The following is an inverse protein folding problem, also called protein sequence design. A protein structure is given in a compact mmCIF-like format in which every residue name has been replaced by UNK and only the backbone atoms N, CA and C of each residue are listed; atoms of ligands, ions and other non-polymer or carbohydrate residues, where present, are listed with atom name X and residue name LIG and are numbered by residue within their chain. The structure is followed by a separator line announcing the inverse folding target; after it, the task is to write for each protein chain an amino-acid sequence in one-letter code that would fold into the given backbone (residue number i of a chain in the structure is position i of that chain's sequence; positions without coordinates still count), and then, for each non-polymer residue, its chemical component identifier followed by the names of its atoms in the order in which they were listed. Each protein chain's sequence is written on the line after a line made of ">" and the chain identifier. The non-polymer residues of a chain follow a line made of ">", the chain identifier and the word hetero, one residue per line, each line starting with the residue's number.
data_IF_776287483180
#
_entry.id   IF_776287483180
#
_cell.length_a   1.000
_cell.length_b   1.000
_cell.length_c   1.000
_cell.angle_alpha   90.00
_cell.angle_beta   90.00
_cell.angle_gamma   90.00
#
_symmetry.space_group_name_H-M   'P 1'
#
loop_
_entity.id
_entity.type
_entity.pdbx_description
1 polymer ?
#
# COMPACT_ATOMS: atom_id res chain seq x y z
N UNK A 1 -8.77 -16.54 3.92
CA UNK A 1 -8.94 -15.10 2.90
C UNK A 1 -8.72 -15.80 1.63
N UNK A 2 -9.83 -15.56 0.72
CA UNK A 2 -10.14 -15.49 -0.65
C UNK A 2 -10.42 -13.98 -0.78
N UNK A 3 -10.05 -13.77 -2.00
CA UNK A 3 -10.39 -12.62 -2.76
C UNK A 3 -11.69 -11.69 -2.08
N UNK A 4 -12.95 -12.29 -2.08
CA UNK A 4 -13.84 -12.46 -1.31
C UNK A 4 -13.93 -11.61 0.36
N UNK A 5 -12.81 -11.73 0.84
CA UNK A 5 -12.71 -11.54 2.39
C UNK A 5 -12.44 -9.97 2.44
N UNK A 6 -12.10 -9.10 1.19
CA UNK A 6 -10.68 -8.48 1.12
C UNK A 6 -11.85 -7.12 0.48
N UNK A 7 -11.60 -6.27 1.30
CA UNK A 7 -12.73 -4.86 1.47
C UNK A 7 -11.61 -3.83 0.39
N UNK A 8 -11.91 -3.53 -1.16
CA UNK A 8 -10.70 -2.67 -1.87
C UNK A 8 -11.40 -0.97 -1.96
N UNK A 9 -10.86 0.25 -1.22
CA UNK A 9 -11.07 1.45 -1.67
C UNK A 9 -9.83 1.92 -2.23
N UNK A 10 -10.42 2.55 -3.88
CA UNK A 10 -9.63 3.11 -4.67
C UNK A 10 -9.72 4.43 -4.52
N UNK A 11 -8.64 5.16 -4.55
CA UNK A 11 -8.21 6.64 -4.22
C UNK A 11 -7.42 7.53 -5.95
N UNK A 12 -7.75 8.09 -6.68
CA UNK A 12 -7.15 8.50 -8.02
C UNK A 12 -6.95 10.06 -7.38
N UNK A 13 -6.82 10.64 -6.10
CA UNK A 13 -6.28 11.53 -6.32
C UNK A 13 -5.60 11.76 -5.07
N UNK A 14 -3.71 12.03 -5.12
CA UNK A 14 -3.11 11.94 -4.34
C UNK A 14 -3.47 12.63 -3.21
N UNK A 15 -3.41 14.23 -2.85
CA UNK A 15 -4.25 15.07 -2.72
C UNK A 15 -5.38 14.53 -1.22
N UNK A 16 -6.29 13.63 -1.65
CA UNK A 16 -7.25 13.19 -0.65
C UNK A 16 -6.39 12.14 -0.06
N UNK A 17 -5.52 11.16 -0.59
CA UNK A 17 -5.32 9.44 -0.26
C UNK A 17 -5.05 9.76 1.43
N UNK A 18 -4.56 10.61 2.10
CA UNK A 18 -4.06 10.50 3.57
C UNK A 18 -6.32 10.86 4.35
N UNK A 19 -6.86 11.70 3.75
CA UNK A 19 -8.06 11.60 4.22
C UNK A 19 -8.96 10.41 4.00
N UNK A 20 -8.96 9.59 2.90
CA UNK A 20 -9.76 8.36 2.98
C UNK A 20 -8.56 7.53 3.68
N UNK A 21 -7.48 7.12 3.97
CA UNK A 21 -6.99 6.41 4.79
C UNK A 21 -6.97 6.64 5.98
N UNK A 22 -7.33 8.08 6.48
CA UNK A 22 -7.93 8.24 8.10
C UNK A 22 -9.36 7.63 7.99
N UNK A 23 -10.43 7.78 7.00
CA UNK A 23 -11.70 6.91 7.26
C UNK A 23 -11.79 5.64 6.93
N UNK A 24 -11.04 5.42 6.27
CA UNK A 24 -11.03 3.87 6.21
C UNK A 24 -10.10 3.00 6.99
N UNK A 25 -9.24 3.76 7.60
CA UNK A 25 -8.30 2.73 8.59
C UNK A 25 -7.82 1.50 8.32
N UNK A 26 -7.04 1.95 6.80
CA UNK A 26 -6.76 0.43 6.34
C UNK A 26 -6.32 -0.48 6.87
N UNK A 27 -6.10 -2.31 6.99
CA UNK A 27 -4.99 -2.72 6.82
C UNK A 27 -3.64 -2.66 6.54
N UNK A 28 -3.81 -2.65 5.19
CA UNK A 28 -2.38 -2.26 4.21
C UNK A 28 -2.81 -1.00 3.40
N UNK A 29 -1.75 -0.18 2.94
CA UNK A 29 -1.90 0.46 1.60
C UNK A 29 -1.11 0.64 0.86
N UNK A 30 -1.95 0.22 -0.27
CA UNK A 30 -0.76 -0.08 -2.15
C UNK A 30 -0.89 1.50 -2.85
N UNK A 31 0.26 1.78 -2.94
CA UNK A 31 0.45 3.16 -3.33
C UNK A 31 1.25 3.30 -4.65
N UNK A 32 1.06 3.41 -5.22
CA UNK A 32 2.29 3.98 -6.69
C UNK A 32 2.86 4.74 -6.62
N UNK A 33 4.31 4.27 -7.12
CA UNK A 33 5.21 5.24 -6.98
C UNK A 33 5.29 6.54 -7.98
N UNK A 34 5.08 6.35 -9.24
CA UNK A 34 4.87 7.46 -10.36
C UNK A 34 3.43 7.96 -10.41
N UNK A 35 3.28 8.93 -9.77
CA UNK A 35 1.96 9.38 -9.86
C UNK A 35 2.00 11.16 -10.62
N UNK A 36 1.32 11.48 -11.07
CA UNK A 36 1.14 13.04 -11.57
C UNK A 36 0.91 13.85 -10.40
N UNK A 37 1.72 15.47 -10.32
CA UNK A 37 1.50 16.19 -8.89
C UNK A 37 2.10 16.10 -8.33
N UNK A 38 2.32 14.83 -7.48
CA UNK A 38 2.45 14.27 -6.08
C UNK A 38 3.59 13.72 -5.91
N UNK A 39 4.65 13.57 -5.49
CA UNK A 39 5.88 12.55 -5.28
C UNK A 39 5.28 11.73 -4.14
N UNK A 40 4.98 10.27 -4.60
CA UNK A 40 5.17 9.30 -4.19
C UNK A 40 5.83 8.74 -2.60
N UNK A 41 7.17 9.81 -2.72
CA UNK A 41 7.73 9.49 -1.46
C UNK A 41 6.80 10.20 -0.20
N UNK A 42 6.54 11.87 -0.99
CA UNK A 42 6.21 12.28 -0.05
C UNK A 42 5.05 12.08 0.53
N UNK A 43 4.22 11.33 0.17
CA UNK A 43 2.82 10.82 0.13
C UNK A 43 3.19 9.79 1.31
N UNK A 44 4.04 8.89 1.05
CA UNK A 44 4.53 7.87 2.71
C UNK A 44 4.84 9.01 3.89
N UNK A 45 5.51 10.27 3.97
CA UNK A 45 6.07 11.12 4.71
C UNK A 45 4.99 11.38 5.43
N UNK A 46 3.80 11.55 4.57
CA UNK A 46 2.59 12.03 5.26
C UNK A 46 1.69 10.92 6.21
N UNK A 47 1.81 9.67 5.42
CA UNK A 47 1.53 8.78 6.26
C UNK A 47 1.93 8.08 7.30
N UNK A 48 3.25 8.09 7.50
CA UNK A 48 3.77 8.14 8.53
C UNK A 48 3.87 9.00 9.96
N UNK A 49 3.65 10.20 9.79
CA UNK A 49 2.74 11.50 10.50
C UNK A 49 1.52 11.51 11.17
N UNK A 50 0.54 10.72 10.08
CA UNK A 50 -0.13 10.97 10.58
C UNK A 50 -0.54 9.59 11.78
N UNK A 51 -1.42 9.97 12.76
CA UNK A 51 -1.74 8.86 13.88
C UNK A 51 -2.35 7.45 13.40
N UNK A 52 -3.47 7.72 12.45
CA UNK A 52 -4.09 6.69 12.08
C UNK A 52 -3.64 5.74 10.72
N UNK A 53 -2.48 6.33 10.27
CA UNK A 53 -2.10 5.62 9.38
C UNK A 53 -0.68 5.19 9.06
N UNK A 54 -0.29 5.97 10.54
CA UNK A 54 1.66 5.51 10.52
C UNK A 54 2.01 4.14 10.70
N UNK A 55 0.80 3.24 11.31
CA UNK A 55 0.88 1.55 11.77
C UNK A 55 0.44 0.82 10.19
N UNK A 56 0.11 1.46 9.47
CA UNK A 56 -0.34 0.59 8.44
C UNK A 56 0.88 0.26 7.66
N UNK A 57 0.99 -1.10 7.00
CA UNK A 57 1.80 -1.16 6.38
C UNK A 57 1.63 -0.47 5.28
N UNK A 58 2.69 0.01 3.90
CA UNK A 58 2.95 0.42 2.94
C UNK A 58 4.00 -0.40 1.73
N UNK A 59 3.07 -0.25 0.92
CA UNK A 59 3.39 -1.56 -0.32
C UNK A 59 3.26 -0.44 -1.65
N UNK A 60 4.47 -0.19 -1.75
CA UNK A 60 4.60 0.86 -3.31
C UNK A 60 4.68 -0.13 -4.41
N UNK A 61 4.04 0.40 -5.71
CA UNK A 61 3.39 -0.32 -6.92
C UNK A 61 4.55 0.87 -7.43
N UNK A 62 5.42 -0.19 -8.38
CA UNK A 62 6.22 0.16 -9.58
C UNK A 62 5.91 -0.22 -11.03
N UNK A 63 5.77 0.85 -12.20
CA UNK A 63 6.40 -0.16 -13.29
C UNK A 63 7.68 -0.42 -13.84
N UNK A 64 8.70 0.21 -13.22
CA UNK A 64 10.28 0.54 -13.17
C UNK A 64 11.08 -0.01 -12.37
N UNK A 65 11.65 -1.39 -12.02
CA UNK A 65 12.58 -1.59 -11.34
C UNK A 65 13.68 -0.56 -11.38
N UNK A 66 13.72 0.65 -10.89
CA UNK A 66 15.11 1.53 -10.73
C UNK A 66 15.20 1.18 -9.20
N UNK A 67 16.90 1.11 -9.35
CA UNK A 67 17.86 0.75 -7.46
C UNK A 67 17.50 1.99 -6.65
N UNK A 68 17.17 2.89 -7.20
CA UNK A 68 17.49 4.35 -6.20
C UNK A 68 16.15 4.03 -5.35
N UNK A 69 14.58 3.56 -6.26
CA UNK A 69 13.59 3.45 -5.59
C UNK A 69 13.98 3.33 -4.24
N UNK A 70 14.20 1.25 -4.76
CA UNK A 70 14.21 0.33 -4.23
C UNK A 70 15.23 0.97 -2.40
N UNK A 71 16.31 1.64 -2.62
CA UNK A 71 17.66 2.13 -1.56
C UNK A 71 16.04 3.22 -0.78
N UNK A 72 15.45 4.10 -1.61
CA UNK A 72 14.85 4.82 -0.64
C UNK A 72 13.52 4.28 -0.42
N UNK A 73 12.58 3.70 -1.08
CA UNK A 73 12.21 2.61 0.01
C UNK A 73 12.23 2.09 0.97
N UNK A 74 13.98 1.00 1.07
CA UNK A 74 14.09 0.58 2.03
C UNK A 74 14.28 1.84 3.51
N UNK A 75 14.80 2.96 2.88
CA UNK A 75 15.27 3.50 3.83
C UNK A 75 13.75 4.73 4.77
N UNK A 76 12.65 4.73 4.32
CA UNK A 76 11.56 5.19 4.34
C UNK A 76 10.91 3.57 5.39
N UNK A 77 11.52 2.67 5.39
CA UNK A 77 10.27 1.80 5.96
C UNK A 77 9.18 1.31 5.08
N UNK A 78 9.52 1.71 4.11
CA UNK A 78 8.26 0.77 2.83
C UNK A 78 8.38 -0.93 3.48
N UNK A 79 7.35 -1.27 3.63
CA UNK A 79 7.55 -2.59 3.96
C UNK A 79 7.38 -3.72 3.02
N UNK A 80 7.47 -3.37 1.43
CA UNK A 80 7.19 -3.76 0.43
C UNK A 80 7.60 -2.83 -0.85
N UNK A 81 8.28 -4.02 -1.96
CA UNK A 81 8.09 -2.99 -3.15
C UNK A 81 7.49 -4.21 -4.06
N UNK A 82 6.36 -3.74 -4.92
CA UNK A 82 6.06 -4.71 -5.95
C UNK A 82 5.80 -4.15 -7.55
N UNK A 83 6.12 -4.97 -8.32
CA UNK A 83 6.12 -4.59 -9.56
C UNK A 83 4.57 -4.60 -10.07
N UNK A 84 4.00 -3.39 -10.34
CA UNK A 84 2.67 -3.54 -11.24
C UNK A 84 2.21 -4.81 -12.09
N UNK A 85 1.26 -6.04 -11.63
CA UNK A 85 1.50 -7.06 -12.40
C UNK A 85 -0.21 -6.72 -12.87
N UNK A 86 0.11 -7.39 -14.26
CA UNK A 86 -1.46 -7.65 -15.28
C UNK A 86 -3.00 -8.62 -14.40
N UNK A 87 -2.32 -9.53 -13.88
CA UNK A 87 -3.61 -10.33 -12.94
C UNK A 87 -4.01 -9.58 -11.78
N UNK A 88 -5.57 -9.36 -11.43
CA UNK A 88 -5.95 -9.31 -10.08
C UNK A 88 -5.50 -10.27 -9.15
N UNK A 89 -5.93 -11.48 -9.16
CA UNK A 89 -5.53 -12.86 -8.98
C UNK A 89 -3.78 -12.84 -8.12
N UNK A 90 -2.87 -12.44 -8.95
CA UNK A 90 -1.35 -12.53 -8.99
C UNK A 90 -1.40 -11.69 -7.78
N UNK A 91 -1.48 -9.99 -7.90
CA UNK A 91 -1.84 -8.91 -7.34
C UNK A 91 -1.85 -9.32 -5.52
N UNK A 92 -3.23 -9.81 -5.32
CA UNK A 92 -3.97 -10.48 -4.54
C UNK A 92 -3.04 -11.55 -3.15
N UNK A 93 -2.62 -12.56 -4.40
CA UNK A 93 -1.82 -13.45 -3.93
C UNK A 93 -0.21 -12.58 -3.27
N UNK A 94 0.16 -12.34 -4.06
CA UNK A 94 1.27 -11.80 -3.50
C UNK A 94 0.89 -10.56 -2.39
N UNK A 95 0.07 -9.41 -2.31
CA UNK A 95 -0.49 -8.93 -1.09
C UNK A 95 -0.41 -9.77 -0.05
N UNK A 96 -1.20 -10.80 -0.40
CA UNK A 96 -1.77 -11.23 1.23
C UNK A 96 -0.29 -12.26 1.83
N UNK A 97 0.69 -12.74 0.91
CA UNK A 97 1.89 -13.00 1.34
C UNK A 97 2.38 -12.04 2.21
N UNK A 98 2.79 -10.87 1.08
CA UNK A 98 3.61 -9.50 2.69
C UNK A 98 3.11 -9.30 3.66
N UNK A 99 1.72 -9.46 3.59
CA UNK A 99 0.82 -8.97 4.97
C UNK A 99 0.77 -10.16 5.80
N UNK A 100 0.72 -11.06 5.46
CA UNK A 100 1.29 -12.74 6.85
C UNK A 100 2.85 -12.07 7.08
N UNK A 101 3.38 -12.39 6.43
CA UNK A 101 5.26 -11.85 6.77
C UNK A 101 5.13 -10.56 7.56
N UNK A 102 4.25 -9.27 7.44
CA UNK A 102 4.59 -8.26 7.82
C UNK A 102 3.57 -8.13 9.31
N UNK A 103 2.49 -8.89 9.51
CA UNK A 103 1.49 -8.99 10.69
C UNK A 103 1.15 -10.45 11.59
N UNK A 104 1.62 -11.38 11.04
CA UNK A 104 2.19 -12.69 11.53
C UNK A 104 1.12 -13.94 10.81
N UNK A 105 1.00 -14.84 11.03
CA UNK A 105 -0.14 -15.42 10.20
C UNK A 105 -2.24 -14.86 10.73
N UNK A 106 -1.86 -14.44 11.76
CA UNK A 106 -3.36 -14.81 12.36
C UNK A 106 -4.07 -13.26 12.20
N UNK A 107 -3.19 -12.17 11.15
CA UNK A 107 -3.77 -11.34 10.77
C UNK A 107 -4.06 -11.04 9.49
N UNK A 108 -4.90 -12.07 8.95
CA UNK A 108 -5.70 -12.07 8.23
C UNK A 108 -7.03 -13.02 8.07
N UNK A 109 -6.92 -13.13 9.23
CA UNK A 109 -8.72 -13.58 10.08
C UNK A 109 -9.51 -12.56 10.57
N UNK A 110 -9.09 -11.29 10.75
CA UNK A 110 -9.38 -10.17 10.96
C UNK A 110 -10.48 -9.04 9.74
N UNK A 111 -10.78 -8.32 9.57
CA UNK A 111 -11.97 -7.66 8.62
C UNK A 111 -10.11 -7.13 7.57
N UNK A 112 -10.18 -7.35 6.67
CA UNK A 112 -9.37 -6.82 5.40
C UNK A 112 -9.23 -5.68 4.47
N UNK A 113 -8.87 -4.33 4.89
CA UNK A 113 -9.72 -3.43 4.08
C UNK A 113 -8.43 -2.71 3.23
N UNK A 114 -8.40 -2.73 2.16
CA UNK A 114 -7.19 -2.34 1.29
C UNK A 114 -7.59 -0.58 0.54
N UNK A 115 -6.18 -0.01 0.99
CA UNK A 115 -6.47 1.37 0.30
C UNK A 115 -5.79 1.37 -1.18
N UNK A 116 -6.34 0.95 -2.55
CA UNK A 116 -5.12 1.70 -3.27
C UNK A 116 -5.51 2.71 -4.15
N UNK A 117 -4.12 3.53 -4.24
CA UNK A 117 -3.77 4.88 -4.35
C UNK A 117 -3.24 4.63 -6.09
N UNK A 118 -3.54 4.75 -7.12
CA UNK A 118 -3.15 4.11 -8.50
C UNK A 118 -3.68 5.28 -8.80
N UNK A 119 -2.45 5.57 -9.62
CA UNK A 119 -2.26 6.55 -11.15
C UNK A 119 -2.34 6.01 -12.13
#
# INVERSE_FOLDING_TARGET
>A
MTEKDIEFHYCGNPSKAVGVADEVRPTVIMQDLVMPDIDGLILMIFFRVNPATREAPRIMLSSCEEPLIKALASALRANDHLVKWPDKGEQIARLCTHVKLLKGNDALDDEFSIVEILF
#
